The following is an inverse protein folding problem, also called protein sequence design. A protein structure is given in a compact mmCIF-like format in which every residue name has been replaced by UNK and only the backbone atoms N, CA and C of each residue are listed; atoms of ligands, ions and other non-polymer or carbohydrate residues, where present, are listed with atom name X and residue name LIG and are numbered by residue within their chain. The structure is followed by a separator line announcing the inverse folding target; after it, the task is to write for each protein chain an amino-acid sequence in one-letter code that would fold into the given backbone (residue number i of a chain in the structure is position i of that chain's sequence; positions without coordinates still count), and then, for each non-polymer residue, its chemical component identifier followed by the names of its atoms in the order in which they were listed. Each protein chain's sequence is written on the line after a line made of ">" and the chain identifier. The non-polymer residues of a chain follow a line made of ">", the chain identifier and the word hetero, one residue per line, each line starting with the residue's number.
data_IF_327230753703
#
_entry.id   IF_327230753703
#
_cell.length_a   1.000
_cell.length_b   1.000
_cell.length_c   1.000
_cell.angle_alpha   90.00
_cell.angle_beta   90.00
_cell.angle_gamma   90.00
#
_symmetry.space_group_name_H-M   'P 1'
#
loop_
_entity.id
_entity.type
_entity.pdbx_description
1 polymer ?
#
# COMPACT_ATOMS: atom_id res chain seq x y z
N UNK A 1 7.03 -11.93 5.46
CA UNK A 1 5.81 -12.20 6.32
C UNK A 1 4.87 -10.99 6.64
N UNK A 2 4.81 -9.65 6.50
CA UNK A 2 3.58 -8.74 5.93
C UNK A 2 2.59 -9.07 4.87
N UNK A 3 2.97 -9.60 4.05
CA UNK A 3 2.45 -9.96 2.89
C UNK A 3 1.52 -11.38 3.36
N UNK A 4 1.99 -11.78 3.80
CA UNK A 4 1.32 -13.06 4.25
C UNK A 4 0.05 -12.68 5.21
N UNK A 5 0.54 -11.96 6.20
CA UNK A 5 -0.67 -11.04 6.93
C UNK A 5 -1.47 -10.64 6.69
N UNK A 6 -1.44 -9.81 5.47
CA UNK A 6 -1.72 -8.76 4.47
C UNK A 6 -2.65 -9.86 3.39
N UNK A 7 -2.64 -11.17 3.15
CA UNK A 7 -3.35 -12.04 2.06
C UNK A 7 -4.51 -12.65 3.20
N UNK A 8 -4.11 -13.09 4.22
CA UNK A 8 -4.65 -13.67 5.28
C UNK A 8 -6.27 -12.92 5.98
N UNK A 9 -5.54 -11.96 6.05
CA UNK A 9 -6.51 -10.71 6.76
C UNK A 9 -7.60 -10.64 5.54
N UNK A 10 -6.98 -10.58 4.31
CA UNK A 10 -7.59 -10.15 3.04
C UNK A 10 -8.64 -11.18 2.82
N UNK A 11 -8.54 -12.37 2.71
CA UNK A 11 -9.34 -13.37 2.57
C UNK A 11 -10.36 -13.77 3.77
N UNK A 12 -9.78 -13.55 5.14
CA UNK A 12 -10.90 -13.90 6.31
C UNK A 12 -11.83 -12.42 5.86
N UNK A 13 -11.38 -11.14 5.74
CA UNK A 13 -12.24 -9.76 5.15
C UNK A 13 -13.48 -10.18 4.32
N UNK A 14 -12.78 -10.38 3.03
CA UNK A 14 -13.54 -10.92 1.60
C UNK A 14 -14.35 -12.31 1.81
N UNK A 15 -14.02 -12.80 2.97
CA UNK A 15 -15.48 -14.39 3.45
C UNK A 15 -16.09 -14.43 3.90
N UNK A 16 -16.30 -12.77 4.62
CA UNK A 16 -17.33 -12.52 5.46
C UNK A 16 -17.02 -13.01 6.96
N UNK A 17 -15.67 -13.75 7.37
CA UNK A 17 -15.27 -14.57 8.40
C UNK A 17 -15.55 -16.06 8.08
N UNK A 18 -15.90 -16.62 6.74
CA UNK A 18 -16.21 -17.70 6.75
C UNK A 18 -14.56 -18.58 6.47
N UNK A 19 -13.67 -18.14 6.13
CA UNK A 19 -12.30 -18.38 5.77
C UNK A 19 -11.51 -18.08 7.55
N UNK A 20 -11.35 -19.16 8.03
CA UNK A 20 -10.21 -18.73 9.24
C UNK A 20 -8.92 -18.49 8.47
N UNK A 21 -8.06 -17.78 9.20
CA UNK A 21 -6.83 -17.07 9.03
C UNK A 21 -6.27 -18.07 8.80
N UNK A 22 -5.82 -19.44 9.48
CA UNK A 22 -5.48 -20.41 9.12
C UNK A 22 -5.42 -20.70 7.32
N UNK A 23 -6.56 -20.48 7.22
CA UNK A 23 -7.04 -20.92 5.73
C UNK A 23 -6.06 -20.01 4.50
N UNK A 24 -6.84 -18.75 5.29
CA UNK A 24 -5.74 -17.65 4.54
C UNK A 24 -3.95 -17.94 4.63
N UNK A 25 -3.68 -18.27 5.30
CA UNK A 25 -2.21 -18.56 4.81
C UNK A 25 -1.81 -19.93 4.47
N UNK A 26 -2.78 -20.87 4.20
CA UNK A 26 -2.23 -21.79 3.58
C UNK A 26 -2.42 -21.23 2.03
N UNK A 27 -3.75 -20.48 1.50
CA UNK A 27 -3.87 -19.59 0.26
C UNK A 27 -2.41 -19.27 -0.07
N UNK A 28 -1.71 -18.30 0.70
CA UNK A 28 -0.29 -17.87 1.10
C UNK A 28 0.62 -18.43 -0.05
N UNK A 29 0.23 -19.87 0.43
CA UNK A 29 1.91 -20.96 -0.43
C UNK A 29 0.93 -20.91 -2.12
N UNK A 30 -0.13 -21.09 -2.00
CA UNK A 30 -0.57 -21.57 -3.56
C UNK A 30 0.12 -19.79 -4.14
N UNK A 31 -0.78 -19.00 -3.76
CA UNK A 31 -0.14 -17.30 -4.33
C UNK A 31 2.10 -17.52 -4.35
N UNK A 32 2.01 -17.96 -3.95
CA UNK A 32 3.61 -18.31 -3.86
C UNK A 32 4.46 -18.96 -5.40
N UNK A 33 3.55 -19.89 -5.22
CA UNK A 33 3.50 -20.77 -6.55
C UNK A 33 3.23 -20.46 -7.53
N UNK A 34 1.88 -19.57 -7.78
CA UNK A 34 1.32 -18.90 -8.86
C UNK A 34 2.79 -17.89 -9.24
N UNK A 35 3.19 -16.79 -8.73
CA UNK A 35 3.99 -16.36 -8.58
C UNK A 35 5.52 -16.64 -9.11
N UNK A 36 5.88 -17.43 -8.58
CA UNK A 36 6.97 -18.80 -9.69
C UNK A 36 6.52 -18.74 -10.92
N UNK A 37 5.61 -19.15 -10.63
CA UNK A 37 4.81 -19.87 -12.37
C UNK A 37 4.86 -18.52 -13.31
N UNK A 38 4.38 -17.24 -12.89
CA UNK A 38 4.40 -16.20 -13.66
C UNK A 38 6.15 -15.06 -13.96
N UNK A 39 6.58 -15.71 -12.85
CA UNK A 39 7.99 -15.06 -13.46
C UNK A 39 8.57 -15.79 -14.10
N UNK A 40 8.14 -17.09 -14.30
CA UNK A 40 8.92 -18.47 -15.65
C UNK A 40 8.25 -17.86 -17.04
N UNK A 41 7.15 -17.02 -17.00
CA UNK A 41 6.45 -17.01 -18.69
C UNK A 41 7.15 -15.41 -18.72
N UNK A 42 7.55 -14.57 -18.38
CA UNK A 42 8.16 -13.47 -18.49
C UNK A 42 8.24 -12.04 -18.15
N UNK A 43 9.33 -11.15 -17.51
CA UNK A 43 9.13 -9.83 -17.25
C UNK A 43 8.12 -9.13 -17.41
N UNK A 44 8.24 -8.81 -18.91
CA UNK A 44 6.99 -7.85 -19.66
C UNK A 44 5.77 -8.15 -19.10
N UNK A 45 5.31 -9.46 -18.94
CA UNK A 45 3.85 -10.12 -18.13
C UNK A 45 3.35 -9.71 -17.19
N UNK A 46 4.58 -9.73 -16.08
CA UNK A 46 4.63 -9.75 -14.65
C UNK A 46 4.67 -8.13 -14.16
N UNK A 47 5.03 -7.35 -15.41
CA UNK A 47 5.28 -6.11 -15.19
C UNK A 47 3.98 -5.20 -15.25
N UNK A 48 3.23 -6.03 -16.39
CA UNK A 48 1.99 -5.67 -16.62
C UNK A 48 0.86 -5.77 -15.17
N UNK A 49 0.56 -6.96 -15.15
CA UNK A 49 0.00 -7.53 -13.91
C UNK A 49 0.32 -6.94 -12.72
N UNK A 50 1.50 -6.13 -12.36
CA UNK A 50 1.83 -5.24 -11.19
C UNK A 50 0.40 -3.90 -11.33
N UNK A 51 1.06 -3.32 -12.77
CA UNK A 51 1.02 -2.21 -12.82
C UNK A 51 -1.02 -2.20 -13.26
N UNK A 52 -1.52 -3.01 -13.98
CA UNK A 52 -2.89 -3.54 -13.17
C UNK A 52 -3.50 -3.50 -12.05
N UNK A 53 -2.75 -4.19 -11.09
CA UNK A 53 -2.93 -4.40 -9.63
C UNK A 53 -2.98 -2.90 -9.13
N UNK A 54 -2.14 -2.28 -9.29
CA UNK A 54 -1.58 -0.84 -8.64
C UNK A 54 -2.49 0.28 -9.43
N UNK A 55 -3.31 -0.10 -10.85
CA UNK A 55 -4.40 0.81 -10.99
C UNK A 55 -5.53 0.73 -10.55
N UNK A 56 -6.04 -0.49 -10.02
CA UNK A 56 -7.01 -1.02 -9.42
C UNK A 56 -7.07 -0.12 -8.16
N UNK A 57 -5.88 -0.06 -7.14
CA UNK A 57 -5.97 -0.08 -6.18
C UNK A 57 -5.70 2.05 -5.96
N UNK A 58 -4.85 2.41 -7.29
CA UNK A 58 -5.12 3.91 -7.37
C UNK A 58 -6.42 4.49 -7.86
N UNK A 59 -7.46 3.63 -8.42
CA UNK A 59 -8.41 3.97 -8.63
C UNK A 59 -9.81 4.08 -7.43
N UNK A 60 -9.41 2.82 -6.56
CA UNK A 60 -10.34 2.52 -5.67
C UNK A 60 -9.91 3.27 -4.62
N UNK A 61 -8.69 3.75 -4.15
CA UNK A 61 -8.60 4.72 -2.81
C UNK A 61 -8.86 6.07 -3.79
N UNK A 62 -8.71 6.48 -5.05
CA UNK A 62 -8.73 7.46 -5.26
C UNK A 62 -10.47 8.18 -5.42
N UNK A 63 -11.16 7.08 -5.59
CA UNK A 63 -12.20 6.96 -5.70
C UNK A 63 -13.15 7.20 -4.22
N UNK A 64 -12.34 6.66 -3.29
CA UNK A 64 -12.58 6.85 -1.57
C UNK A 64 -12.30 8.54 -1.47
N UNK A 65 -11.26 8.84 -1.84
CA UNK A 65 -10.44 10.59 -1.53
C UNK A 65 -11.50 11.15 -2.24
N UNK A 66 -12.34 10.76 -2.97
CA UNK A 66 -13.00 11.85 -3.60
C UNK A 66 -14.45 11.98 -2.49
N UNK A 67 -14.72 11.06 -2.31
CA UNK A 67 -16.50 10.19 -1.57
C UNK A 67 -16.03 11.23 0.06
N UNK A 68 -14.72 10.85 0.41
CA UNK A 68 -14.28 10.79 1.74
C UNK A 68 -14.17 12.62 1.84
N UNK A 69 -14.12 13.53 0.79
CA UNK A 69 -13.96 14.99 0.88
C UNK A 69 -13.14 15.53 1.93
N UNK A 70 -12.10 14.51 2.42
CA UNK A 70 -10.89 15.31 3.40
C UNK A 70 -10.73 16.85 2.96
N UNK A 71 -10.55 17.53 4.34
CA UNK A 71 -11.02 19.41 4.15
C UNK A 71 -8.92 19.14 4.07
N UNK A 72 -9.27 19.61 2.76
CA UNK A 72 -7.54 20.32 1.79
C UNK A 72 -6.70 20.83 2.50
N UNK A 73 -7.57 21.83 3.49
CA UNK A 73 -6.47 22.93 4.30
C UNK A 73 -6.45 22.11 5.15
N UNK A 74 -6.54 20.76 5.90
CA UNK A 74 -6.06 20.25 6.91
C UNK A 74 -5.10 19.81 6.26
N UNK A 75 -4.88 18.76 5.43
CA UNK A 75 -4.20 18.04 4.56
C UNK A 75 -2.90 18.78 4.75
N UNK A 76 -2.92 20.23 3.76
CA UNK A 76 -1.81 20.63 3.28
C UNK A 76 -1.34 21.25 4.70
N UNK A 77 -1.95 21.90 5.48
CA UNK A 77 -1.11 22.24 6.91
C UNK A 77 -0.68 21.26 7.70
N UNK A 78 -0.79 20.01 7.41
CA UNK A 78 0.01 18.88 8.25
C UNK A 78 1.25 18.81 7.16
N UNK A 79 0.86 18.74 6.19
CA UNK A 79 1.88 18.40 4.86
C UNK A 79 3.28 18.85 5.06
N UNK A 80 2.43 21.01 5.10
CA UNK A 80 3.72 21.60 5.56
C UNK A 80 4.17 22.08 7.43
N UNK A 81 3.62 21.96 8.47
CA UNK A 81 3.47 21.90 9.29
C UNK A 81 3.17 20.87 9.92
N UNK A 82 4.41 19.87 10.45
CA UNK A 82 4.13 18.71 11.33
C UNK A 82 4.12 19.06 12.41
N UNK A 83 2.93 19.31 13.25
CA UNK A 83 2.91 20.25 14.46
C UNK A 83 2.10 19.36 15.26
N UNK A 84 1.98 18.57 16.29
CA UNK A 84 1.92 17.58 17.30
C UNK A 84 1.53 18.47 18.34
N UNK A 85 0.71 19.26 19.09
CA UNK A 85 0.74 19.71 20.63
C UNK A 85 0.11 18.69 21.02
N UNK A 86 0.73 18.24 22.24
CA UNK A 86 0.59 17.18 22.77
C UNK A 86 1.29 15.34 22.35
N UNK A 87 1.77 15.62 21.53
CA UNK A 87 2.37 13.85 21.18
C UNK A 87 2.75 13.28 22.33
N UNK A 88 2.24 12.37 22.42
CA UNK A 88 2.95 11.29 23.53
C UNK A 88 3.84 9.92 22.65
N UNK A 89 4.38 9.30 23.66
CA UNK A 89 4.76 7.88 23.02
C UNK A 89 4.24 7.36 21.52
N UNK A 90 2.98 6.93 22.00
CA UNK A 90 1.95 5.98 21.14
C UNK A 90 1.93 6.66 19.90
N UNK A 91 1.72 8.01 19.43
CA UNK A 91 1.78 8.45 18.09
C UNK A 91 3.13 9.00 17.81
N UNK A 92 4.19 8.83 18.74
CA UNK A 92 5.28 8.96 17.62
C UNK A 92 5.49 7.45 17.28
N UNK A 93 5.35 6.56 17.76
CA UNK A 93 5.58 4.74 17.69
C UNK A 93 4.65 4.77 16.63
N UNK A 94 3.36 5.19 15.97
CA UNK A 94 2.66 5.34 15.06
C UNK A 94 3.49 6.01 13.85
N UNK A 95 4.12 7.06 13.94
CA UNK A 95 4.66 7.95 13.15
C UNK A 95 5.99 6.89 12.79
N UNK A 96 6.84 6.79 13.85
CA UNK A 96 7.96 5.76 13.34
C UNK A 96 7.59 4.55 12.66
N UNK A 97 6.51 4.12 12.59
CA UNK A 97 5.81 2.73 12.34
C UNK A 97 5.67 3.06 10.83
N UNK A 98 4.98 4.27 10.29
CA UNK A 98 4.72 4.73 8.78
C UNK A 98 6.26 4.61 7.99
N UNK A 99 6.90 5.37 8.55
CA UNK A 99 8.62 5.69 8.15
C UNK A 99 9.02 4.44 7.95
N UNK A 100 8.96 3.73 8.78
CA UNK A 100 9.59 2.55 9.08
C UNK A 100 8.63 1.62 7.59
N UNK A 101 7.55 1.59 7.26
CA UNK A 101 6.62 0.89 6.22
C UNK A 101 6.69 1.51 5.07
N UNK A 102 7.12 2.64 5.24
CA UNK A 102 7.71 3.44 3.70
C UNK A 102 8.76 3.21 3.27
N UNK A 103 10.22 3.02 4.13
CA UNK A 103 11.19 3.00 3.63
C UNK A 103 11.55 1.48 3.95
N UNK A 104 11.52 0.43 3.11
CA UNK A 104 11.76 -0.65 2.90
C UNK A 104 13.13 -0.79 3.10
N UNK A 105 14.08 -1.49 3.67
CA UNK A 105 15.08 -1.54 3.31
C UNK A 105 15.84 -2.26 2.33
N UNK A 106 15.25 -3.49 2.15
CA UNK A 106 15.88 -4.33 1.50
C UNK A 106 14.85 -3.80 -0.26
N UNK A 107 14.32 -2.96 -0.21
CA UNK A 107 14.33 -2.40 -1.46
C UNK A 107 15.60 -1.21 -2.18
N UNK A 108 16.54 -0.81 -1.06
CA UNK A 108 17.52 -0.02 -1.37
C UNK A 108 18.14 -0.81 -1.93
N UNK A 109 18.17 -1.84 -1.15
CA UNK A 109 19.72 -3.00 -1.64
C UNK A 109 19.78 -3.76 -3.24
N UNK A 110 18.63 -3.97 -3.03
CA UNK A 110 17.44 -4.59 -4.46
C UNK A 110 17.98 -3.21 -5.73
N UNK A 111 17.26 -2.16 -5.51
CA UNK A 111 17.58 -1.41 -6.51
C UNK A 111 19.03 -0.98 -6.80
N UNK A 112 20.17 -1.08 -5.65
CA UNK A 112 21.88 -1.11 -5.62
C UNK A 112 21.95 -2.12 -6.70
N UNK A 113 21.39 -3.35 -6.53
CA UNK A 113 21.66 -4.53 -7.62
C UNK A 113 21.20 -4.25 -8.85
N UNK A 114 20.45 -4.08 -8.86
CA UNK A 114 20.12 -3.19 -10.40
C UNK A 114 20.42 -2.58 -11.49
N UNK A 115 21.15 -1.64 -10.35
CA UNK A 115 21.65 -0.39 -11.04
C UNK A 115 23.17 -1.11 -11.67
N UNK A 116 23.64 -2.30 -10.85
CA UNK A 116 24.73 -2.99 -10.88
C UNK A 116 24.65 -3.68 -11.80
N UNK A 117 23.62 -4.42 -12.25
CA UNK A 117 23.46 -5.42 -13.35
C UNK A 117 23.20 -4.89 -14.64
N UNK A 118 22.89 -3.69 -14.94
CA UNK A 118 23.01 -3.33 -16.11
C UNK A 118 24.80 -3.24 -17.06
N UNK A 119 24.90 -3.85 -18.04
CA UNK A 119 26.25 -3.25 -18.57
C UNK A 119 26.32 -1.82 -19.15
N UNK A 120 27.21 -1.12 -18.32
CA UNK A 120 27.09 -0.05 -17.98
C UNK A 120 28.84 0.24 -18.95
N UNK A 121 29.45 0.70 -19.95
CA UNK A 121 31.02 0.52 -20.37
C UNK A 121 31.35 1.48 -19.23
N UNK A 122 32.39 1.31 -18.07
CA UNK A 122 32.29 1.66 -17.15
C UNK A 122 33.70 2.89 -17.46
N UNK A 123 33.78 2.70 -18.55
CA UNK A 123 35.54 3.44 -19.06
C UNK A 123 34.70 4.59 -19.46
N UNK A 124 34.03 5.36 -19.63
CA UNK A 124 33.20 6.04 -20.51
C UNK A 124 32.65 6.89 -19.02
N UNK A 125 33.13 8.00 -18.85
CA UNK A 125 32.41 8.65 -17.64
C UNK A 125 30.63 9.18 -17.55
N UNK A 126 30.71 9.21 -19.33
CA UNK A 126 29.63 10.39 -19.90
C UNK A 126 28.23 9.51 -19.59
N UNK A 127 28.58 8.16 -20.01
CA UNK A 127 27.33 7.13 -20.44
C UNK A 127 26.96 6.87 -19.16
N UNK A 128 27.99 6.48 -17.95
CA UNK A 128 27.50 6.21 -16.42
C UNK A 128 26.68 7.35 -16.22
N UNK A 129 27.20 8.63 -16.22
CA UNK A 129 26.28 9.71 -15.60
C UNK A 129 24.87 9.81 -15.92
N UNK A 130 24.63 9.64 -17.65
CA UNK A 130 23.33 9.67 -18.09
C UNK A 130 22.42 8.87 -17.71
N UNK A 131 22.73 6.91 -17.34
CA UNK A 131 22.17 6.30 -17.27
C UNK A 131 21.70 6.20 -15.78
N UNK A 132 22.74 7.08 -14.86
CA UNK A 132 22.58 6.96 -13.51
C UNK A 132 21.54 8.30 -13.73
N UNK A 133 21.19 9.33 -14.40
CA UNK A 133 20.00 10.54 -14.55
C UNK A 133 18.58 9.70 -14.70
N UNK A 134 19.00 9.00 -15.70
CA UNK A 134 18.08 8.46 -16.13
C UNK A 134 17.08 7.13 -14.90
N UNK A 135 17.61 6.48 -14.69
CA UNK A 135 17.42 5.77 -13.49
C UNK A 135 16.83 7.14 -12.24
N UNK A 136 17.55 7.60 -11.58
CA UNK A 136 17.14 8.29 -10.83
C UNK A 136 15.99 9.69 -10.72
N UNK A 137 15.38 9.65 -12.25
CA UNK A 137 14.35 10.18 -12.70
C UNK A 137 13.47 9.27 -12.95
N UNK A 138 13.14 7.79 -13.37
CA UNK A 138 12.69 6.57 -13.14
C UNK A 138 11.96 6.60 -11.63
N UNK A 139 13.33 6.40 -10.58
CA UNK A 139 13.17 6.06 -9.14
C UNK A 139 12.13 6.95 -8.45
N UNK A 140 12.59 8.47 -8.91
CA UNK A 140 11.88 9.88 -8.22
C UNK A 140 10.21 9.99 -8.84
N UNK A 141 10.10 9.85 -9.91
CA UNK A 141 8.90 9.52 -10.45
C UNK A 141 8.14 7.89 -9.91
N UNK A 142 8.47 7.05 -9.49
CA UNK A 142 8.05 5.99 -8.91
C UNK A 142 7.76 6.23 -7.43
N UNK A 143 8.88 6.66 -6.46
CA UNK A 143 8.06 7.25 -5.21
C UNK A 143 7.75 8.73 -5.52
N UNK A 144 7.35 9.64 -6.12
CA UNK A 144 6.03 10.07 -5.91
C UNK A 144 5.13 9.80 -6.46
N UNK A 145 4.39 9.11 -7.36
CA UNK A 145 3.66 8.32 -7.39
C UNK A 145 3.11 7.80 -6.09
N UNK A 146 3.90 6.69 -5.41
CA UNK A 146 3.72 6.17 -4.46
C UNK A 146 3.28 6.67 -2.75
N UNK A 147 4.57 7.96 -2.67
CA UNK A 147 4.00 9.04 -2.07
C UNK A 147 3.01 9.65 -2.02
N UNK A 148 1.76 9.66 -3.36
CA UNK A 148 0.72 10.40 -3.50
C UNK A 148 -0.30 9.28 -2.65
N UNK A 149 -0.58 8.00 -2.95
CA UNK A 149 -1.17 6.81 -3.04
C UNK A 149 -1.41 6.93 -1.60
N UNK A 150 0.00 7.13 -0.48
CA UNK A 150 -0.07 6.93 0.98
C UNK A 150 -0.46 7.86 1.16
N UNK A 151 0.06 9.06 0.87
CA UNK A 151 -1.17 10.32 1.42
C UNK A 151 -2.24 10.05 1.73
N UNK A 152 -2.94 9.26 0.37
CA UNK A 152 -4.53 9.18 -0.39
C UNK A 152 -4.90 8.73 0.67
N UNK A 153 -4.76 7.42 1.48
CA UNK A 153 -4.93 6.29 2.01
C UNK A 153 -4.69 6.79 3.83
N UNK A 154 -3.64 7.75 3.72
CA UNK A 154 -3.93 8.38 5.26
C UNK A 154 -4.65 8.64 5.42
N UNK A 155 -5.16 10.03 4.34
CA UNK A 155 -6.28 11.11 4.47
C UNK A 155 -8.02 9.94 4.74
N UNK A 156 -7.55 9.16 3.90
CA UNK A 156 -9.23 8.93 3.72
C UNK A 156 -9.27 7.99 5.06
N UNK A 157 -8.37 7.04 5.72
CA UNK A 157 -8.54 6.44 7.24
C UNK A 157 -8.13 7.45 7.84
N UNK A 158 -7.22 8.32 7.93
CA UNK A 158 -7.78 10.05 8.94
C UNK A 158 -9.53 10.22 9.09
N UNK A 159 -10.19 10.68 8.11
CA UNK A 159 -11.09 10.86 8.30
C UNK A 159 -12.30 10.11 8.51
N UNK A 160 -12.18 8.40 8.21
CA UNK A 160 -12.96 7.73 8.47
C UNK A 160 -12.33 6.82 10.10
N UNK A 161 -11.46 7.32 10.96
CA UNK A 161 -11.41 6.68 11.64
C UNK A 161 -10.81 7.57 12.86
N UNK A 162 -10.60 9.07 12.50
CA UNK A 162 -10.29 9.68 13.65
C UNK A 162 -11.29 10.10 14.57
N UNK A 163 -10.76 9.87 15.60
CA UNK A 163 -12.17 9.81 16.54
C UNK A 163 -13.08 8.58 17.07
N UNK A 164 -12.62 7.33 16.43
CA UNK A 164 -13.77 6.24 16.28
C UNK A 164 -12.81 5.24 17.43
N UNK A 165 -13.92 4.57 18.40
CA UNK A 165 -13.71 3.76 19.76
C UNK A 165 -13.81 2.35 18.61
N UNK A 166 -13.01 1.36 19.48
CA UNK A 166 -12.08 0.32 18.47
C UNK A 166 -13.98 -0.99 18.26
N UNK A 167 -15.01 -0.49 18.99
CA UNK A 167 -16.46 -1.02 18.45
C UNK A 167 -16.79 -0.66 17.45
N UNK A 168 -16.31 1.03 16.78
CA UNK A 168 -17.13 1.44 15.88
C UNK A 168 -15.84 0.97 15.09
N UNK A 169 -14.92 0.91 14.87
CA UNK A 169 -13.81 0.72 13.66
C UNK A 169 -13.90 -0.59 13.20
N UNK A 170 -14.68 -1.79 14.37
CA UNK A 170 -15.18 -2.81 13.53
C UNK A 170 -16.66 -3.05 13.14
N UNK A 171 -17.51 -1.69 13.31
CA UNK A 171 -18.42 -1.31 12.94
C UNK A 171 -18.15 -0.48 11.05
N UNK A 172 -17.04 0.28 11.04
CA UNK A 172 -16.28 1.08 9.74
C UNK A 172 -16.22 0.08 9.19
N UNK A 173 -15.48 -1.07 9.07
CA UNK A 173 -15.13 -2.15 8.21
C UNK A 173 -16.65 -3.11 7.78
N UNK A 174 -17.48 -2.77 8.82
CA UNK A 174 -18.87 -3.10 8.42
C UNK A 174 -19.61 -2.56 7.46
N UNK A 175 -19.24 -1.50 7.56
CA UNK A 175 -19.96 -0.03 7.04
C UNK A 175 -19.41 -0.14 5.72
N UNK A 176 -17.86 0.16 5.32
CA UNK A 176 -17.41 -0.25 4.18
C UNK A 176 -17.53 -1.43 3.24
N UNK A 177 -18.24 -3.37 3.65
CA UNK A 177 -18.72 -4.19 3.39
C UNK A 177 -19.92 -3.71 2.94
N UNK A 178 -20.59 -2.92 3.38
CA UNK A 178 -21.80 -2.60 3.13
C UNK A 178 -22.08 -1.76 1.97
N UNK A 179 -21.34 -0.86 1.81
CA UNK A 179 -21.09 0.26 0.75
C UNK A 179 -20.39 -0.46 -0.51
N UNK A 180 -19.61 -1.47 -0.70
CA UNK A 180 -18.83 -2.32 -1.25
C UNK A 180 -19.94 -3.26 -1.78
N UNK A 181 -21.00 -3.37 -0.93
CA UNK A 181 -22.46 -4.18 -1.97
C UNK A 181 -22.11 -6.18 -1.60
N UNK A 182 -21.10 -6.30 -0.33
CA UNK A 182 -20.95 -7.16 -0.17
C UNK A 182 -21.42 -7.90 1.09
N UNK A 183 -22.72 -7.12 1.79
CA UNK A 183 -23.82 -7.64 2.45
C UNK A 183 -24.90 -7.46 1.93
N UNK A 184 -25.48 -8.62 0.89
CA UNK A 184 -26.72 -8.89 1.59
C UNK A 184 -27.00 -10.27 1.95
N UNK A 185 -27.91 -9.88 3.40
CA UNK A 185 -28.41 -10.87 4.29
C UNK A 185 -27.10 -10.82 5.67
N UNK A 186 -27.92 -9.89 6.45
CA UNK A 186 -27.98 -10.25 7.70
C UNK A 186 -28.53 -9.09 8.58
N UNK A 187 -29.58 -9.05 8.40
CA UNK A 187 -30.88 -8.17 9.05
C UNK A 187 -31.61 -9.51 9.68
N UNK A 188 -31.37 -9.36 11.17
CA UNK A 188 -32.10 -9.80 12.27
C UNK A 188 -33.23 -10.70 12.17
N UNK A 189 -33.85 -12.35 13.18
CA UNK A 189 -34.19 -11.97 14.13
C UNK A 189 -33.70 -13.02 15.11
N UNK A 190 -33.77 -13.21 16.58
CA UNK A 190 -34.35 -12.20 17.64
C UNK A 190 -33.33 -11.99 18.55
#
# INVERSE_FOLDING_TARGET
>A
MQEVIGTAISFNLLSAGRIPLWGGVLITIVDTFFFLFLDNYGLRKLEAFFGFLITIMALTFGYEYVVARPSQGALLKGLFLPSCPGCGQPELLQAVGIVGAIIMPHNIYLHSALVKSREVDRTRRGDVREANMYFLTEATIALFVSFIINLFVMAVFGQAFYQQTNEEAMTGVNYFEVLLGTRHHLRAPE
#
